data_IF_525790822245
#
_entry.id   IF_525790822245
#
_cell.length_a   1.000
_cell.length_b   1.000
_cell.length_c   1.000
_cell.angle_alpha   90.00
_cell.angle_beta   90.00
_cell.angle_gamma   90.00
#
_symmetry.space_group_name_H-M   'P 1'
#
loop_
_entity.id
_entity.type
_entity.pdbx_description
1 polymer ?
#
# COMPACT_ATOMS: atom_id res chain seq x y z
N UNK A 1 -42.11 18.73 26.72
CA UNK A 1 -42.38 19.73 25.22
C UNK A 1 -41.96 20.57 25.38
N UNK A 2 -40.50 20.38 24.74
CA UNK A 2 -39.49 21.50 24.40
C UNK A 2 -40.06 22.13 22.90
N UNK A 3 -39.98 23.65 23.14
CA UNK A 3 -40.31 24.97 22.30
C UNK A 3 -39.02 24.56 20.91
N UNK A 4 -39.53 24.14 20.02
CA UNK A 4 -38.58 24.24 18.57
C UNK A 4 -38.86 25.68 18.55
N UNK A 5 -37.53 26.02 18.26
CA UNK A 5 -37.54 27.75 18.34
C UNK A 5 -37.38 27.35 16.55
N UNK A 6 -38.25 28.24 15.90
CA UNK A 6 -38.40 28.28 14.51
C UNK A 6 -37.04 29.55 14.21
N UNK A 7 -36.63 28.59 13.29
CA UNK A 7 -34.94 29.67 12.05
C UNK A 7 -35.80 30.89 11.69
N UNK A 8 -35.19 31.98 12.64
CA UNK A 8 -35.70 33.57 12.18
C UNK A 8 -35.05 33.81 10.43
N UNK A 9 -35.95 33.85 9.56
CA UNK A 9 -35.47 34.29 8.62
C UNK A 9 -35.01 35.90 8.33
N UNK A 10 -33.57 36.02 8.54
CA UNK A 10 -33.05 37.60 7.97
C UNK A 10 -32.66 37.43 6.84
N UNK A 11 -33.73 38.77 6.45
CA UNK A 11 -33.73 38.97 4.70
C UNK A 11 -34.17 38.11 3.45
N UNK A 12 -35.01 37.05 4.21
CA UNK A 12 -35.60 35.97 3.23
C UNK A 12 -34.53 34.63 3.51
N UNK A 13 -33.81 34.58 4.05
CA UNK A 13 -32.56 33.23 4.35
C UNK A 13 -32.73 32.86 5.80
N UNK A 14 -32.87 31.61 5.91
CA UNK A 14 -32.83 31.04 7.10
C UNK A 14 -31.41 30.74 7.34
N UNK A 15 -31.28 31.03 8.50
CA UNK A 15 -29.50 30.89 9.18
C UNK A 15 -29.50 29.66 9.97
N UNK A 16 -28.66 28.84 9.75
CA UNK A 16 -28.49 27.38 10.73
C UNK A 16 -27.46 28.18 12.14
N UNK A 17 -28.23 27.33 12.98
CA UNK A 17 -28.16 27.47 14.00
C UNK A 17 -26.46 27.55 14.38
N UNK A 18 -25.97 27.69 16.14
CA UNK A 18 -24.46 27.02 16.01
C UNK A 18 -24.30 26.15 16.44
N UNK A 19 -25.26 25.11 17.41
CA UNK A 19 -25.64 23.79 17.40
C UNK A 19 -25.25 23.16 16.44
N UNK A 20 -25.89 23.04 15.04
CA UNK A 20 -25.64 22.49 13.93
C UNK A 20 -24.31 22.72 13.63
N UNK A 21 -23.96 23.58 13.52
CA UNK A 21 -22.65 24.86 12.82
C UNK A 21 -21.24 23.65 12.97
N UNK A 22 -21.41 24.02 14.32
CA UNK A 22 -20.42 22.38 15.42
C UNK A 22 -20.32 21.00 14.93
N UNK A 23 -22.06 20.86 14.84
CA UNK A 23 -22.22 19.37 14.18
C UNK A 23 -21.31 19.56 12.88
N UNK A 24 -21.62 19.92 11.68
CA UNK A 24 -21.32 19.99 10.76
C UNK A 24 -19.47 20.06 10.72
N UNK A 25 -18.77 21.32 11.69
CA UNK A 25 -17.67 20.95 11.41
C UNK A 25 -17.10 19.81 12.32
N UNK A 26 -17.52 19.16 13.44
CA UNK A 26 -17.53 17.89 13.46
C UNK A 26 -16.71 16.58 13.25
N UNK A 27 -18.08 16.34 12.13
CA UNK A 27 -18.12 15.32 10.75
C UNK A 27 -17.23 15.72 10.35
N UNK A 28 -16.86 16.78 9.70
CA UNK A 28 -16.57 17.21 8.67
C UNK A 28 -14.87 17.08 9.13
N UNK A 29 -14.65 16.55 10.26
CA UNK A 29 -13.05 16.79 11.18
C UNK A 29 -12.41 18.14 10.77
N UNK A 30 -12.66 19.20 10.61
CA UNK A 30 -12.38 20.69 10.45
C UNK A 30 -12.08 20.79 9.03
N UNK A 31 -11.99 20.14 7.97
CA UNK A 31 -11.97 20.33 6.69
C UNK A 31 -12.79 20.13 5.61
N UNK A 32 -12.13 20.88 4.54
CA UNK A 32 -13.15 21.10 3.42
C UNK A 32 -13.28 19.85 3.04
N UNK A 33 -14.97 19.75 2.44
CA UNK A 33 -15.13 18.46 2.18
C UNK A 33 -14.96 18.26 0.58
N UNK A 34 -14.96 19.26 -0.32
CA UNK A 34 -14.31 19.10 -1.82
C UNK A 34 -13.12 19.22 -1.72
N UNK A 35 -11.93 19.65 -1.21
CA UNK A 35 -10.68 20.08 -1.73
C UNK A 35 -9.78 19.12 -0.23
N UNK A 36 -10.21 18.73 0.60
CA UNK A 36 -9.82 18.27 2.29
C UNK A 36 -8.76 19.37 2.72
N UNK A 37 -8.75 20.83 2.71
CA UNK A 37 -8.19 21.46 3.36
C UNK A 37 -8.20 21.61 4.76
N UNK A 38 -7.27 22.09 5.30
CA UNK A 38 -7.56 22.34 6.94
C UNK A 38 -8.07 23.21 7.30
N UNK A 39 -9.27 24.03 7.49
CA UNK A 39 -9.96 25.17 8.15
C UNK A 39 -9.77 25.34 8.91
N UNK A 40 -9.05 25.02 10.40
CA UNK A 40 -8.63 25.03 11.19
C UNK A 40 -7.31 25.90 11.96
N UNK A 41 -6.41 25.29 10.58
CA UNK A 41 -5.24 26.14 10.67
C UNK A 41 -4.49 26.69 9.56
N UNK A 42 -3.57 27.91 9.43
CA UNK A 42 -3.19 28.26 8.55
C UNK A 42 -1.55 28.28 8.52
N UNK A 43 -0.84 27.57 7.55
CA UNK A 43 0.15 27.05 7.86
C UNK A 43 1.17 28.27 7.54
N UNK A 44 0.55 29.40 6.88
CA UNK A 44 1.34 30.79 6.41
C UNK A 44 1.02 31.43 7.43
N UNK A 45 0.19 31.86 8.29
CA UNK A 45 0.17 32.40 9.38
C UNK A 45 0.77 31.52 10.89
N UNK A 46 0.83 30.33 10.94
CA UNK A 46 1.61 29.54 11.63
C UNK A 46 0.51 29.14 13.30
N UNK A 47 -0.90 29.70 12.83
CA UNK A 47 -1.75 29.75 14.01
C UNK A 47 -2.85 29.24 13.88
N UNK A 48 -4.07 29.00 14.88
CA UNK A 48 -4.94 28.07 14.57
C UNK A 48 -6.06 29.29 13.76
N UNK A 49 -7.05 29.04 13.07
CA UNK A 49 -8.06 29.81 12.57
C UNK A 49 -9.51 28.98 11.96
N UNK A 50 -10.26 29.88 12.00
CA UNK A 50 -11.60 29.00 11.47
C UNK A 50 -12.10 30.43 10.25
N UNK A 51 -12.04 29.35 9.46
CA UNK A 51 -12.05 30.10 8.25
C UNK A 51 -13.15 29.09 7.02
N UNK A 52 -13.61 28.30 7.74
CA UNK A 52 -14.59 27.74 7.08
C UNK A 52 -16.10 28.13 6.89
N UNK A 53 -17.13 27.66 6.00
CA UNK A 53 -18.26 28.19 6.00
C UNK A 53 -18.76 27.26 5.97
N UNK A 54 -20.28 26.93 6.68
CA UNK A 54 -21.18 25.98 6.52
C UNK A 54 -22.49 26.50 5.80
N UNK A 55 -22.20 25.70 4.10
CA UNK A 55 -22.60 25.80 2.93
C UNK A 55 -24.17 24.71 2.86
N UNK A 56 -25.13 25.48 2.43
CA UNK A 56 -26.51 24.66 2.15
C UNK A 56 -26.23 23.97 0.80
N UNK A 57 -26.35 22.16 0.89
CA UNK A 57 -26.56 21.83 -0.43
C UNK A 57 -27.84 22.41 -1.26
N UNK A 58 -29.02 21.86 -0.55
CA UNK A 58 -30.42 22.82 -1.14
C UNK A 58 -30.22 23.89 -0.03
N UNK A 59 -30.60 25.13 -1.05
CA UNK A 59 -30.25 26.68 -0.27
C UNK A 59 -31.14 26.72 0.66
N UNK A 60 -31.06 27.90 1.74
CA UNK A 60 -31.79 28.16 2.88
C UNK A 60 -32.95 29.37 2.68
N UNK A 61 -33.24 29.35 0.92
CA UNK A 61 -34.36 29.75 0.30
C UNK A 61 -35.10 29.29 -1.03
N UNK A 62 -36.25 29.14 -1.31
CA UNK A 62 -36.96 29.19 -2.61
C UNK A 62 -36.36 29.39 -4.32
N UNK A 63 -35.18 30.87 -3.45
CA UNK A 63 -34.54 32.06 -4.80
C UNK A 63 -33.20 31.33 -4.93
N UNK A 64 -32.49 30.25 -3.49
CA UNK A 64 -31.28 30.31 -3.89
C UNK A 64 -30.67 29.62 -5.29
N UNK A 65 -29.62 29.42 -5.46
CA UNK A 65 -28.98 28.45 -6.76
C UNK A 65 -29.52 27.83 -7.13
N UNK A 66 -29.76 26.85 -6.30
CA UNK A 66 -30.02 25.49 -6.76
C UNK A 66 -31.66 25.19 -5.79
N UNK A 67 -32.50 26.03 -6.04
CA UNK A 67 -33.79 25.59 -5.57
C UNK A 67 -34.56 25.47 -7.09
N UNK A 68 -35.45 24.11 -6.34
CA UNK A 68 -36.28 23.69 -7.23
C UNK A 68 -37.34 24.20 -7.10
N UNK A 69 -38.33 23.79 -7.88
CA UNK A 69 -40.02 24.40 -7.83
C UNK A 69 -40.74 23.81 -7.04
N UNK A 70 -40.34 22.29 -6.11
CA UNK A 70 -40.48 22.09 -4.88
C UNK A 70 -40.12 22.57 -3.86
N UNK A 71 -38.99 23.71 -3.85
CA UNK A 71 -38.10 23.87 -2.28
C UNK A 71 -39.31 25.66 -2.13
N UNK A 72 -40.10 24.74 -1.49
CA UNK A 72 -40.57 26.14 -0.77
C UNK A 72 -40.54 26.59 0.19
N UNK A 73 -41.05 27.97 1.07
CA UNK A 73 -40.58 28.61 2.45
C UNK A 73 -40.06 26.94 3.55
N UNK A 74 -41.01 26.23 3.17
CA UNK A 74 -41.30 25.22 4.66
C UNK A 74 -40.16 24.50 4.47
N UNK A 75 -40.38 23.90 3.07
CA UNK A 75 -38.86 22.73 2.99
C UNK A 75 -37.66 23.48 3.34
N UNK A 76 -37.01 24.90 2.99
CA UNK A 76 -35.93 25.82 3.09
C UNK A 76 -36.02 25.75 4.46
N UNK A 77 -37.01 26.01 5.08
CA UNK A 77 -37.15 25.88 6.56
C UNK A 77 -36.59 24.42 7.26
N UNK A 78 -37.23 23.48 6.95
CA UNK A 78 -36.81 21.88 7.18
C UNK A 78 -35.40 21.67 7.29
N UNK A 79 -34.66 22.19 5.88
CA UNK A 79 -33.30 21.61 5.85
C UNK A 79 -32.30 22.67 6.04
N UNK A 80 -32.62 24.28 6.47
CA UNK A 80 -32.07 24.83 7.36
C UNK A 80 -30.79 24.31 8.51
N UNK A 81 -31.38 23.51 9.14
CA UNK A 81 -30.45 22.71 10.22
C UNK A 81 -30.24 20.93 10.07
N UNK A 82 -30.74 20.96 8.93
CA UNK A 82 -30.41 19.18 8.57
C UNK A 82 -28.90 18.97 8.53
N UNK A 83 -28.00 18.02 9.09
CA UNK A 83 -27.01 18.15 8.54
C UNK A 83 -26.88 17.24 7.63
N UNK A 84 -27.59 16.73 7.07
CA UNK A 84 -27.74 16.14 5.76
C UNK A 84 -27.47 16.90 4.82
N UNK A 85 -28.42 18.11 4.84
CA UNK A 85 -28.10 19.46 3.54
C UNK A 85 -26.82 20.26 4.00
N UNK A 86 -26.02 19.90 4.79
CA UNK A 86 -24.93 21.33 5.36
C UNK A 86 -23.80 20.59 4.75
N UNK A 87 -22.89 21.32 4.21
CA UNK A 87 -20.93 21.05 4.09
C UNK A 87 -20.27 21.87 4.36
N UNK A 88 -19.44 21.41 5.35
CA UNK A 88 -18.13 22.26 5.71
C UNK A 88 -17.22 22.66 4.25
N UNK A 89 -16.80 23.95 3.59
CA UNK A 89 -16.73 24.37 2.57
C UNK A 89 -15.65 25.50 3.13
N UNK A 90 -14.24 25.12 2.35
CA UNK A 90 -13.46 26.66 2.46
C UNK A 90 -14.35 27.89 1.42
N UNK A 91 -13.98 28.86 1.59
CA UNK A 91 -14.55 30.17 1.01
C UNK A 91 -14.29 29.97 -0.61
N UNK A 92 -13.02 29.75 -1.24
CA UNK A 92 -12.99 29.55 -2.38
C UNK A 92 -14.01 28.42 -2.90
N UNK A 93 -14.14 27.10 -2.46
CA UNK A 93 -14.97 25.80 -3.07
C UNK A 93 -16.60 26.21 -2.50
N UNK A 94 -16.92 27.44 -1.70
CA UNK A 94 -18.12 27.69 -1.67
C UNK A 94 -18.58 28.32 -2.46
N UNK A 95 -17.47 29.78 -2.98
CA UNK A 95 -18.13 30.28 -4.07
C UNK A 95 -18.05 29.82 -5.55
N UNK A 96 -17.36 28.81 -5.24
CA UNK A 96 -17.91 27.77 -6.89
C UNK A 96 -18.15 27.55 -6.98
N UNK A 97 -19.27 26.30 -6.03
CA UNK A 97 -20.48 25.76 -6.26
C UNK A 97 -21.52 26.30 -6.39
N UNK A 98 -21.75 28.10 -5.65
CA UNK A 98 -22.41 29.18 -5.93
C UNK A 98 -22.95 29.53 -7.40
N UNK A 99 -21.55 30.13 -7.83
CA UNK A 99 -21.29 30.06 -9.27
C UNK A 99 -22.01 29.44 -10.43
N UNK A 100 -22.10 28.21 -9.96
CA UNK A 100 -22.23 27.33 -11.22
C UNK A 100 -22.96 26.05 -10.40
N UNK A 101 -24.70 26.25 -10.13
CA UNK A 101 -24.92 25.88 -9.81
C UNK A 101 -25.19 24.38 -10.84
N UNK A 102 -25.41 24.49 -11.72
CA UNK A 102 -25.80 23.32 -13.09
C UNK A 102 -24.47 22.43 -12.82
N UNK A 103 -23.47 22.84 -13.01
CA UNK A 103 -22.29 22.23 -12.87
C UNK A 103 -22.29 21.33 -11.30
N UNK A 104 -22.71 22.25 -10.01
CA UNK A 104 -22.81 21.24 -8.65
C UNK A 104 -24.20 21.71 -8.34
N UNK A 105 -25.18 20.47 -8.94
CA UNK A 105 -26.29 19.73 -8.27
C UNK A 105 -26.06 19.74 -7.53
N UNK A 106 -27.61 19.31 -6.73
CA UNK A 106 -28.20 18.65 -5.05
C UNK A 106 -27.35 17.60 -5.33
N UNK A 107 -27.52 16.55 -6.25
CA UNK A 107 -27.68 15.27 -6.19
C UNK A 107 -25.97 14.55 -5.90
N UNK A 108 -25.03 15.49 -6.55
CA UNK A 108 -23.72 15.50 -6.46
C UNK A 108 -23.17 16.08 -5.32
N UNK A 109 -23.52 16.73 -4.77
CA UNK A 109 -22.86 17.71 -3.24
C UNK A 109 -23.45 16.33 -2.33
N UNK A 110 -24.93 15.95 -2.53
CA UNK A 110 -25.57 15.31 -1.20
C UNK A 110 -24.05 13.80 -1.61
N UNK A 111 -23.98 13.34 -2.82
CA UNK A 111 -22.80 12.11 -2.91
C UNK A 111 -21.51 12.41 -2.64
N UNK A 112 -21.07 13.75 -2.58
CA UNK A 112 -19.91 13.70 -1.90
C UNK A 112 -19.78 14.36 -0.76
N UNK A 113 -20.91 14.97 -0.45
CA UNK A 113 -21.12 15.00 1.40
C UNK A 113 -21.49 13.84 2.04
N UNK A 114 -22.01 12.51 1.30
CA UNK A 114 -22.37 11.15 2.06
C UNK A 114 -20.89 10.62 2.08
N UNK A 115 -20.04 10.75 1.08
CA UNK A 115 -19.00 9.99 0.95
C UNK A 115 -17.80 10.87 1.63
N UNK A 116 -17.86 11.35 1.92
CA UNK A 116 -17.08 13.04 2.96
C UNK A 116 -17.29 12.08 4.20
N UNK A 117 -17.90 12.07 4.50
CA UNK A 117 -18.40 11.37 5.82
C UNK A 117 -18.37 10.06 6.35
N UNK A 118 -18.34 9.50 5.32
CA UNK A 118 -18.56 8.06 5.39
C UNK A 118 -16.72 7.84 5.60
N UNK A 119 -15.97 8.26 4.82
CA UNK A 119 -14.87 7.98 5.09
C UNK A 119 -13.91 8.92 6.23
N UNK A 120 -14.61 9.91 6.74
CA UNK A 120 -14.31 10.43 8.36
C UNK A 120 -14.78 9.44 9.51
N UNK A 121 -15.87 8.97 9.11
CA UNK A 121 -16.61 7.77 10.33
C UNK A 121 -15.66 6.76 10.11
N UNK A 122 -15.40 6.21 8.91
CA UNK A 122 -14.40 4.72 8.86
C UNK A 122 -12.83 5.28 9.82
N UNK A 123 -12.32 6.12 9.28
CA UNK A 123 -11.15 6.73 9.97
C UNK A 123 -10.97 6.65 11.70
N UNK A 124 -12.39 7.49 12.00
CA UNK A 124 -12.95 7.57 13.44
C UNK A 124 -13.09 6.01 14.19
N UNK A 125 -13.59 5.12 13.90
CA UNK A 125 -14.25 3.60 13.83
C UNK A 125 -13.28 2.82 13.65
N UNK A 126 -11.68 3.13 13.13
CA UNK A 126 -10.78 2.18 13.09
C UNK A 126 -9.33 2.48 14.25
N UNK A 127 -9.46 3.30 15.17
CA UNK A 127 -8.42 3.90 16.32
C UNK A 127 -7.57 2.80 16.55
N UNK A 128 -7.61 1.70 15.99
CA UNK A 128 -7.22 0.12 16.51
C UNK A 128 -6.12 -0.50 15.19
N UNK A 129 -6.17 -0.28 14.50
CA UNK A 129 -5.30 -0.90 13.53
C UNK A 129 -3.79 -0.94 13.56
N UNK A 130 -3.74 -0.05 14.21
CA UNK A 130 -2.04 0.08 15.08
C UNK A 130 -1.18 1.20 14.29
N UNK A 131 0.18 1.27 14.70
CA UNK A 131 1.13 2.40 13.98
C UNK A 131 2.13 1.31 12.94
N UNK A 132 2.21 1.58 12.11
CA UNK A 132 3.73 1.59 10.93
C UNK A 132 4.54 2.59 10.75
N UNK A 133 5.73 2.05 10.37
CA UNK A 133 6.62 3.10 10.05
C UNK A 133 6.47 2.78 8.45
N UNK A 134 6.11 4.30 7.18
CA UNK A 134 5.91 3.51 6.03
C UNK A 134 7.36 3.51 5.07
N UNK A 135 7.41 2.57 4.76
CA UNK A 135 8.77 2.36 3.90
C UNK A 135 8.52 1.72 2.42
N UNK A 136 8.93 2.43 1.84
CA UNK A 136 8.75 2.40 0.11
C UNK A 136 10.27 2.13 -0.41
N UNK A 137 10.31 1.06 -1.00
CA UNK A 137 11.61 0.68 -1.75
C UNK A 137 11.22 0.55 -3.45
N UNK A 138 12.01 1.32 -4.33
CA UNK A 138 12.05 1.56 -5.98
C UNK A 138 12.86 1.38 -6.67
N UNK A 139 13.02 0.94 -7.40
CA UNK A 139 14.41 0.76 -8.34
C UNK A 139 14.48 1.49 -9.99
N UNK A 140 15.49 2.27 -10.06
CA UNK A 140 15.64 2.47 -11.35
C UNK A 140 15.88 1.87 -12.21
N UNK A 141 16.29 0.20 -12.17
CA UNK A 141 16.38 -0.44 -13.12
C UNK A 141 15.38 -0.67 -13.71
N UNK A 142 14.70 -0.01 -14.05
CA UNK A 142 13.12 -0.40 -15.36
C UNK A 142 13.14 1.13 -16.06
N UNK A 143 12.98 0.84 -17.00
CA UNK A 143 13.08 1.90 -18.19
C UNK A 143 11.95 3.08 -17.93
N UNK A 144 11.15 2.35 -16.88
CA UNK A 144 9.71 3.69 -16.85
C UNK A 144 10.44 4.03 -15.49
N UNK A 145 10.11 4.90 -14.46
CA UNK A 145 10.50 5.32 -13.34
C UNK A 145 9.14 5.02 -12.78
N UNK A 146 8.79 3.78 -12.07
CA UNK A 146 8.02 3.84 -10.56
C UNK A 146 7.93 4.12 -9.87
N UNK A 147 7.55 5.63 -9.61
CA UNK A 147 8.01 6.26 -8.10
C UNK A 147 6.81 6.20 -7.91
N UNK A 148 6.60 5.84 -6.49
CA UNK A 148 5.40 5.15 -5.31
C UNK A 148 5.40 6.83 -4.74
N UNK A 149 4.75 7.63 -4.92
CA UNK A 149 4.33 8.74 -3.88
C UNK A 149 3.98 8.14 -2.44
N UNK A 150 4.71 9.16 -1.45
CA UNK A 150 4.51 8.78 -0.24
C UNK A 150 2.98 8.76 0.47
N UNK A 151 2.12 9.37 -0.42
CA UNK A 151 0.36 10.08 0.11
C UNK A 151 0.21 8.46 -0.41
N UNK A 152 0.17 7.47 -1.37
CA UNK A 152 -0.19 6.34 -1.68
C UNK A 152 -0.54 5.49 -1.12
N UNK A 153 0.90 5.41 -0.08
CA UNK A 153 1.57 4.61 0.57
C UNK A 153 0.33 4.79 1.87
N UNK A 154 0.41 6.27 2.29
CA UNK A 154 -0.28 6.58 3.81
C UNK A 154 -1.90 6.49 3.43
N UNK A 155 -2.67 6.64 2.56
CA UNK A 155 -3.62 6.49 2.11
C UNK A 155 -4.14 5.34 2.09
N UNK A 156 -3.56 4.23 1.41
CA UNK A 156 -3.44 2.40 1.79
C UNK A 156 -3.45 2.60 3.18
N UNK A 157 -2.42 2.52 3.82
CA UNK A 157 -2.22 2.21 5.02
C UNK A 157 -3.76 2.95 6.19
N UNK A 158 -4.37 4.09 5.91
CA UNK A 158 -5.23 4.65 6.07
C UNK A 158 -6.61 3.31 6.06
N UNK A 159 -6.60 3.14 4.98
CA UNK A 159 -8.02 2.42 4.02
C UNK A 159 -7.60 0.86 5.28
N UNK A 160 -6.86 0.76 5.51
CA UNK A 160 -6.64 -0.54 6.67
C UNK A 160 -7.11 -0.86 8.45
N UNK A 161 -6.96 1.09 8.44
CA UNK A 161 -6.92 1.49 10.07
C UNK A 161 -5.27 2.09 10.34
N UNK A 162 -4.35 1.69 9.41
CA UNK A 162 -3.29 1.89 10.50
C UNK A 162 -2.92 3.73 9.77
N UNK A 163 -2.02 3.97 11.45
CA UNK A 163 -1.45 5.22 11.16
C UNK A 163 -0.31 4.85 11.08
N UNK A 164 0.03 5.84 9.96
CA UNK A 164 1.92 6.23 10.26
C UNK A 164 2.61 7.00 11.09
N UNK A 165 3.41 6.22 11.32
CA UNK A 165 4.30 6.67 12.80
C UNK A 165 5.63 7.15 12.28
N UNK A 166 5.99 7.99 12.64
CA UNK A 166 7.35 9.15 11.96
C UNK A 166 7.06 8.87 10.58
N UNK A 167 8.61 9.81 10.09
CA UNK A 167 8.59 9.89 8.55
C UNK A 167 8.89 8.93 7.70
N UNK A 168 8.10 8.63 6.61
CA UNK A 168 8.66 7.39 5.61
C UNK A 168 10.03 7.46 5.16
N UNK A 169 10.39 6.00 5.33
CA UNK A 169 11.75 5.75 4.79
C UNK A 169 11.25 5.59 3.20
N UNK A 170 11.87 6.10 2.46
CA UNK A 170 11.97 5.91 0.71
C UNK A 170 13.37 5.96 0.44
N UNK A 171 13.20 4.68 -0.18
CA UNK A 171 15.35 3.69 -0.88
C UNK A 171 14.71 3.85 -2.06
N UNK A 172 15.64 4.53 -2.90
CA UNK A 172 15.43 4.04 -4.41
C UNK A 172 16.98 3.73 -5.10
N UNK A 173 17.21 2.45 -5.43
CA UNK A 173 17.76 1.50 -5.70
C UNK A 173 18.28 2.15 -7.31
N UNK A 174 19.64 1.93 -7.20
CA UNK A 174 20.42 2.80 -8.41
C UNK A 174 19.95 1.85 -9.46
N UNK A 175 20.40 2.28 -10.83
CA UNK A 175 20.32 1.52 -11.98
C UNK A 175 21.68 0.77 -12.28
N UNK A 176 21.86 -0.57 -12.59
CA UNK A 176 22.95 -1.30 -13.09
C UNK A 176 23.76 -0.09 -13.88
N UNK A 177 25.35 -0.46 -13.61
CA UNK A 177 26.03 0.48 -14.20
C UNK A 177 26.04 -0.38 -16.07
N UNK A 178 27.35 0.37 -17.07
CA UNK A 178 27.46 -0.49 -17.83
C UNK A 178 28.20 -2.27 -18.22
N UNK A 179 28.02 -2.42 -16.66
CA UNK A 179 28.71 -3.87 -16.54
C UNK A 179 27.39 -5.05 -16.16
N UNK A 180 25.93 -3.99 -15.98
CA UNK A 180 25.22 -4.71 -15.73
C UNK A 180 25.12 -5.38 -14.08
N UNK A 181 24.27 -6.06 -13.56
CA UNK A 181 23.92 -6.75 -12.11
C UNK A 181 25.20 -7.41 -12.32
N UNK A 182 26.41 -7.07 -11.84
CA UNK A 182 27.70 -7.07 -11.20
C UNK A 182 27.70 -7.50 -9.60
N UNK A 183 28.78 -7.54 -9.30
CA UNK A 183 28.52 -7.96 -7.46
C UNK A 183 28.79 -6.54 -7.14
N UNK A 184 29.61 -5.62 -7.78
CA UNK A 184 29.23 -4.19 -7.62
C UNK A 184 28.14 -3.53 -7.42
N UNK A 185 27.18 -3.97 -8.29
CA UNK A 185 25.50 -3.73 -8.10
C UNK A 185 24.86 -4.00 -6.89
N UNK A 186 25.09 -5.64 -6.60
CA UNK A 186 24.13 -6.33 -5.52
C UNK A 186 24.79 -6.06 -4.46
N UNK A 187 25.93 -5.49 -3.89
CA UNK A 187 26.77 -5.02 -2.90
C UNK A 187 26.10 -3.81 -2.68
N UNK A 188 26.35 -2.48 -3.88
CA UNK A 188 25.24 -1.37 -3.87
C UNK A 188 24.13 -0.94 -3.47
N UNK A 189 22.59 -2.27 -3.79
CA UNK A 189 21.69 -2.72 -3.19
C UNK A 189 22.07 -3.14 -1.83
N UNK A 190 23.10 -3.91 -1.58
CA UNK A 190 22.88 -4.44 0.17
C UNK A 190 23.06 -3.64 0.96
N UNK A 191 24.26 -2.60 0.57
CA UNK A 191 24.65 -1.25 1.33
C UNK A 191 23.54 -0.18 1.40
N UNK A 192 22.57 -0.29 0.33
CA UNK A 192 21.57 0.79 0.67
C UNK A 192 20.40 0.12 1.27
N UNK A 193 20.23 -1.17 1.34
CA UNK A 193 19.16 -2.07 2.21
C UNK A 193 19.60 -1.37 3.82
N UNK A 194 21.19 -1.90 4.55
CA UNK A 194 21.59 -1.76 5.83
C UNK A 194 21.54 -0.40 6.28
N UNK A 195 22.40 0.45 4.79
CA UNK A 195 22.49 2.10 5.50
C UNK A 195 20.96 3.04 5.76
N UNK A 196 20.52 2.46 4.70
CA UNK A 196 19.22 3.39 4.74
C UNK A 196 17.89 2.75 5.65
N UNK A 197 17.77 1.15 5.40
CA UNK A 197 17.00 0.72 6.19
C UNK A 197 17.03 0.52 7.83
N UNK A 198 18.32 -0.35 8.14
CA UNK A 198 18.57 -0.47 9.12
C UNK A 198 19.14 0.60 10.77
N UNK A 199 19.70 2.04 9.68
CA UNK A 199 20.16 3.14 10.64
C UNK A 199 19.05 3.58 11.13
N UNK A 200 18.26 3.59 9.93
CA UNK A 200 16.55 4.19 10.22
C UNK A 200 15.64 3.64 11.36
N UNK A 201 15.70 2.61 11.21
CA UNK A 201 14.74 1.48 12.20
C UNK A 201 15.55 1.67 13.62
N UNK A 202 17.00 1.32 13.41
CA UNK A 202 17.37 1.68 14.95
C UNK A 202 17.35 2.51 15.70
N UNK A 203 17.39 3.86 14.89
CA UNK A 203 17.13 5.00 15.39
C UNK A 203 15.64 5.01 15.87
N UNK A 204 14.57 4.74 15.25
CA UNK A 204 13.18 4.65 15.51
C UNK A 204 12.60 3.54 16.54
N UNK A 205 14.03 2.31 17.12
CA UNK A 205 13.36 1.47 17.81
C UNK A 205 13.16 2.00 19.43
N UNK A 206 11.91 1.87 20.30
CA UNK A 206 11.85 2.39 21.50
C UNK A 206 12.84 1.68 22.28
N UNK A 207 13.02 2.61 23.46
CA UNK A 207 14.05 2.41 24.97
C UNK A 207 13.75 1.29 25.40
N UNK A 208 12.45 0.25 25.41
CA UNK A 208 11.82 -1.30 25.31
C UNK A 208 11.98 -2.19 24.77
N UNK A 209 12.79 -1.90 23.45
CA UNK A 209 13.47 -2.79 22.46
C UNK A 209 11.89 -3.71 21.73
N UNK A 210 10.18 -2.84 21.75
CA UNK A 210 9.82 -3.23 20.32
C UNK A 210 9.91 -2.60 19.46
N UNK A 211 10.45 -3.53 18.10
CA UNK A 211 10.21 -3.32 17.32
C UNK A 211 9.27 -2.58 16.13
N UNK A 212 8.93 -1.32 15.90
CA UNK A 212 7.99 -0.64 15.15
C UNK A 212 7.77 -1.89 13.71
N UNK A 213 6.23 -1.86 13.85
CA UNK A 213 5.66 -2.36 12.51
C UNK A 213 6.46 -1.74 11.24
N UNK A 214 6.29 -2.40 10.31
CA UNK A 214 6.51 -1.75 8.88
C UNK A 214 5.69 -1.76 7.89
N UNK A 215 5.36 -0.81 7.06
CA UNK A 215 4.49 -0.79 5.97
C UNK A 215 5.06 -0.96 4.97
N UNK A 216 5.41 -2.03 4.59
CA UNK A 216 6.41 -1.82 3.47
C UNK A 216 5.91 -2.47 1.54
N UNK A 217 5.81 -1.28 0.78
CA UNK A 217 5.88 -1.76 -0.08
C UNK A 217 7.10 -1.50 -1.47
N UNK A 218 7.77 -2.58 -2.42
CA UNK A 218 8.46 -2.41 -3.15
C UNK A 218 8.17 -2.55 -4.68
N UNK A 219 8.66 -1.86 -5.89
CA UNK A 219 8.92 -2.20 -6.91
C UNK A 219 10.50 -1.90 -7.70
N UNK A 220 10.83 -2.93 -7.82
CA UNK A 220 12.34 -3.56 -8.16
C UNK A 220 12.20 -4.55 -8.79
N UNK A 221 13.68 -4.86 -9.55
CA UNK A 221 13.71 -6.60 -10.00
C UNK A 221 13.70 -7.98 -8.66
N UNK A 222 13.28 -8.99 -9.12
CA UNK A 222 12.70 -10.23 -8.09
C UNK A 222 13.79 -10.13 -7.09
N UNK A 223 14.93 -10.49 -7.72
CA UNK A 223 16.39 -10.66 -6.62
C UNK A 223 16.64 -9.62 -5.54
N UNK A 224 16.71 -8.12 -6.02
CA UNK A 224 16.69 -6.89 -5.07
C UNK A 224 15.46 -7.15 -3.80
N UNK A 225 14.27 -7.46 -4.45
CA UNK A 225 13.39 -7.28 -3.41
C UNK A 225 13.60 -8.72 -2.04
N UNK A 226 13.49 -9.73 -3.42
CA UNK A 226 14.24 -11.20 -2.12
C UNK A 226 15.62 -10.78 -1.65
N UNK A 227 16.13 -9.83 -1.47
CA UNK A 227 17.40 -9.09 -0.68
C UNK A 227 16.67 -8.02 0.26
N UNK A 228 15.45 -7.34 0.07
CA UNK A 228 14.88 -6.59 0.99
C UNK A 228 14.41 -7.20 1.90
N UNK A 229 13.78 -8.05 1.20
CA UNK A 229 13.09 -9.12 2.70
C UNK A 229 13.59 -10.02 3.36
N UNK A 230 14.94 -10.45 2.99
CA UNK A 230 15.72 -11.24 3.66
C UNK A 230 16.62 -10.24 4.92
N UNK A 231 16.79 -8.93 4.72
CA UNK A 231 17.03 -8.05 5.34
C UNK A 231 16.11 -7.68 6.44
N UNK A 232 14.82 -7.61 6.08
CA UNK A 232 13.55 -7.31 6.95
C UNK A 232 13.46 -8.36 7.78
N UNK A 233 13.76 -9.50 7.37
CA UNK A 233 13.78 -10.70 8.44
C UNK A 233 11.91 -11.08 8.59
N UNK A 234 12.15 -11.50 10.34
CA UNK A 234 10.94 -12.47 10.70
C UNK A 234 10.56 -11.45 11.59
N UNK A 235 11.67 -10.90 12.69
CA UNK A 235 11.81 -10.20 13.24
C UNK A 235 10.72 -9.03 14.15
N UNK A 236 10.67 -8.64 12.65
CA UNK A 236 9.32 -7.19 12.52
C UNK A 236 8.30 -7.26 12.47
N UNK A 237 7.06 -7.06 12.67
CA UNK A 237 5.88 -6.99 12.43
C UNK A 237 6.03 -6.42 10.92
N UNK A 238 5.65 -7.31 9.83
CA UNK A 238 5.58 -6.35 8.42
C UNK A 238 4.25 -6.41 7.90
N UNK A 239 3.55 -5.48 7.16
CA UNK A 239 2.44 -5.28 6.56
C UNK A 239 2.68 -5.02 5.38
N UNK A 240 3.04 -6.38 4.38
CA UNK A 240 3.05 -5.89 2.66
C UNK A 240 2.08 -5.31 2.29
N UNK A 241 1.82 -4.70 1.21
CA UNK A 241 1.49 -3.32 0.54
C UNK A 241 2.03 -4.04 -0.97
N UNK A 242 1.16 -4.25 -1.98
CA UNK A 242 1.24 -4.74 -3.38
C UNK A 242 0.48 -3.67 -4.23
N UNK A 243 1.67 -2.68 -5.31
CA UNK A 243 1.33 -2.26 -6.10
C UNK A 243 0.48 -2.98 -7.45
N UNK A 244 -0.48 -2.43 -8.02
CA UNK A 244 -1.32 -2.42 -8.96
C UNK A 244 -1.44 -2.02 -10.09
N UNK A 245 -1.43 -2.01 -11.10
CA UNK A 245 -1.17 -0.70 -12.14
C UNK A 245 -2.63 0.13 -12.25
N UNK A 246 -3.46 -0.38 -12.14
CA UNK A 246 -5.23 -0.04 -11.94
C UNK A 246 -4.98 0.44 -10.55
N UNK A 247 -5.12 -0.37 -9.78
CA UNK A 247 -5.36 0.11 -8.71
C UNK A 247 -4.56 0.94 -7.30
N UNK A 248 -3.36 1.35 -7.87
CA UNK A 248 -1.88 1.49 -7.41
C UNK A 248 -1.87 0.69 -5.86
N UNK A 249 -2.14 1.04 -5.03
CA UNK A 249 -1.33 0.39 -3.79
C UNK A 249 -3.00 0.16 -2.58
N UNK A 250 -4.22 0.34 -3.49
CA UNK A 250 -5.27 -0.14 -2.73
C UNK A 250 -5.72 -1.24 -3.66
N UNK A 251 -6.04 -2.66 -2.73
CA UNK A 251 -6.46 -3.98 -2.93
C UNK A 251 -7.33 -3.64 -4.10
N UNK A 252 -7.10 -4.66 -4.83
CA UNK A 252 -8.48 -4.73 -6.18
C UNK A 252 -9.71 -5.68 -5.66
N UNK A 253 -8.99 -6.49 -4.90
CA UNK A 253 -10.73 -6.90 -4.13
C UNK A 253 -10.27 -7.82 -2.67
N UNK A 254 -10.93 -6.74 -1.77
CA UNK A 254 -10.58 -7.21 -0.16
C UNK A 254 -11.03 -8.42 0.25
N UNK A 255 -12.18 -9.17 -1.04
CA UNK A 255 -13.14 -10.37 0.07
C UNK A 255 -12.18 -11.33 -1.41
N UNK A 256 -11.50 -11.21 -1.92
CA UNK A 256 -11.04 -12.44 -2.87
C UNK A 256 -10.74 -13.60 -2.02
N UNK A 257 -10.86 -14.76 -2.22
CA UNK A 257 -9.92 -15.41 -1.61
C UNK A 257 -8.86 -15.78 -1.85
N UNK A 258 -7.42 -16.33 -1.21
CA UNK A 258 -5.75 -16.54 -1.72
C UNK A 258 -6.60 -17.56 -2.84
N UNK A 259 -5.69 -18.25 -3.80
CA UNK A 259 -5.38 -19.05 -5.41
C UNK A 259 -4.98 -20.51 -4.41
N UNK A 260 -5.18 -21.45 -4.88
CA UNK A 260 -4.97 -22.85 -4.09
C UNK A 260 -3.19 -22.88 -4.96
N UNK A 261 -2.17 -22.57 -3.67
CA UNK A 261 -0.86 -22.88 -3.72
C UNK A 261 -0.56 -24.51 -3.84
N UNK A 262 0.05 -24.76 -5.14
CA UNK A 262 0.29 -26.41 -5.33
C UNK A 262 1.45 -26.42 -5.43
N UNK A 263 2.65 -27.13 -4.07
CA UNK A 263 3.75 -27.54 -3.80
C UNK A 263 3.96 -28.99 -5.06
N UNK A 264 4.75 -29.18 -5.67
CA UNK A 264 5.56 -30.15 -6.51
C UNK A 264 6.85 -30.79 -5.77
N UNK A 265 7.04 -31.77 -5.31
CA UNK A 265 8.40 -32.22 -4.58
C UNK A 265 9.23 -32.24 -5.79
N UNK A 266 10.40 -32.11 -5.43
CA UNK A 266 11.46 -32.35 -6.49
C UNK A 266 11.71 -33.77 -6.69
N UNK A 267 12.38 -34.15 -7.67
CA UNK A 267 12.60 -36.06 -8.21
C UNK A 267 13.49 -36.22 -7.13
N UNK A 268 13.63 -37.96 -7.24
CA UNK A 268 14.93 -38.33 -6.62
C UNK A 268 15.78 -38.42 -7.46
N UNK A 269 17.38 -38.27 -6.52
CA UNK A 269 18.37 -38.28 -7.02
C UNK A 269 19.25 -37.10 -6.93
N UNK A 270 20.78 -37.51 -7.38
CA UNK A 270 21.84 -36.69 -6.17
C UNK A 270 22.30 -35.32 -7.36
N UNK A 271 21.70 -34.77 -8.43
CA UNK A 271 21.32 -33.67 -8.88
C UNK A 271 20.86 -32.58 -8.11
N UNK A 272 21.26 -31.16 -8.65
CA UNK A 272 21.42 -30.10 -8.06
C UNK A 272 20.04 -29.95 -7.39
N UNK A 273 19.68 -29.01 -6.73
CA UNK A 273 18.52 -28.57 -6.04
C UNK A 273 17.97 -27.20 -6.40
N UNK A 274 16.74 -27.51 -7.69
CA UNK A 274 16.44 -25.90 -7.79
C UNK A 274 14.64 -25.88 -7.11
N UNK A 275 14.01 -24.84 -6.63
CA UNK A 275 12.95 -24.14 -6.39
C UNK A 275 12.56 -23.32 -7.25
N UNK A 276 11.44 -23.68 -8.47
CA UNK A 276 10.72 -22.85 -8.96
C UNK A 276 9.26 -22.17 -8.45
N UNK A 277 9.59 -20.42 -8.22
CA UNK A 277 8.38 -20.07 -7.97
C UNK A 277 7.46 -19.45 -9.21
N UNK A 278 6.10 -20.07 -9.74
CA UNK A 278 5.52 -19.82 -10.83
C UNK A 278 4.36 -19.41 -10.46
N UNK A 279 4.08 -18.07 -9.93
CA UNK A 279 3.00 -17.36 -9.57
C UNK A 279 2.59 -16.77 -10.46
N UNK A 280 3.18 -15.31 -10.98
CA UNK A 280 2.83 -14.13 -12.04
C UNK A 280 3.02 -14.67 -13.52
N UNK A 281 3.82 -16.26 -13.68
CA UNK A 281 4.19 -16.89 -15.20
C UNK A 281 4.64 -17.82 -14.62
N UNK A 282 4.02 -18.85 -15.65
CA UNK A 282 4.95 -19.92 -15.80
C UNK A 282 6.18 -20.32 -16.30
N UNK A 283 7.30 -20.42 -15.34
CA UNK A 283 8.82 -21.20 -15.70
C UNK A 283 8.78 -22.32 -16.11
N UNK A 284 9.71 -22.60 -17.61
CA UNK A 284 9.34 -23.74 -17.99
C UNK A 284 10.54 -24.58 -17.90
N UNK A 285 10.39 -26.20 -17.62
CA UNK A 285 11.56 -26.91 -16.75
C UNK A 285 12.46 -26.82 -17.84
N UNK A 286 12.52 -26.87 -19.28
CA UNK A 286 13.80 -26.50 -19.96
C UNK A 286 14.77 -25.30 -19.68
N UNK A 287 13.70 -24.08 -19.48
CA UNK A 287 14.87 -22.81 -19.47
C UNK A 287 15.95 -23.14 -17.99
N UNK A 288 14.94 -24.23 -16.81
CA UNK A 288 15.71 -24.40 -15.35
C UNK A 288 16.89 -25.20 -16.40
N UNK A 289 16.58 -26.43 -16.74
CA UNK A 289 17.52 -27.64 -17.01
C UNK A 289 18.47 -27.16 -17.82
N UNK A 290 18.65 -25.97 -18.77
CA UNK A 290 19.40 -25.19 -19.33
C UNK A 290 20.41 -23.90 -18.38
N UNK A 291 19.84 -23.52 -17.82
CA UNK A 291 20.73 -22.69 -16.79
C UNK A 291 21.02 -23.47 -15.62
N UNK A 292 20.83 -24.83 -15.27
CA UNK A 292 21.45 -25.60 -13.92
C UNK A 292 20.89 -27.07 -14.58
N UNK A 293 21.65 -28.19 -15.63
CA UNK A 293 21.52 -29.14 -16.09
C UNK A 293 21.74 -29.77 -14.93
N UNK A 294 20.72 -31.21 -15.10
CA UNK A 294 20.77 -32.50 -14.17
C UNK A 294 19.90 -32.04 -12.95
N UNK A 295 18.98 -30.57 -12.98
CA UNK A 295 18.68 -30.46 -11.63
C UNK A 295 17.33 -30.85 -11.07
N UNK A 296 16.69 -30.88 -10.17
CA UNK A 296 15.80 -31.85 -9.60
C UNK A 296 14.96 -30.49 -8.89
N UNK A 297 13.73 -30.21 -9.68
CA UNK A 297 13.09 -29.14 -9.27
C UNK A 297 11.36 -29.69 -8.54
N UNK A 298 12.07 -28.61 -7.29
CA UNK A 298 10.91 -28.17 -6.45
C UNK A 298 9.89 -27.20 -6.96
N UNK A 299 8.70 -26.95 -7.63
CA UNK A 299 8.19 -25.90 -7.62
C UNK A 299 6.80 -25.62 -6.70
N UNK A 300 6.71 -24.18 -6.64
CA UNK A 300 5.54 -23.56 -5.50
C UNK A 300 4.64 -23.09 -7.32
N UNK A 301 3.19 -23.55 -7.21
CA UNK A 301 2.64 -23.09 -8.54
C UNK A 301 0.99 -22.50 -8.02
N UNK A 302 0.58 -21.70 -8.62
CA UNK A 302 -0.84 -21.90 -8.87
C UNK A 302 -1.37 -22.25 -9.81
N UNK A 303 -2.84 -22.66 -10.14
CA UNK A 303 -3.79 -23.32 -11.70
C UNK A 303 -3.56 -22.14 -12.40
N UNK A 304 -3.68 -20.82 -12.18
CA UNK A 304 -3.17 -19.82 -13.31
C UNK A 304 -2.52 -19.04 -12.94
N UNK A 305 -1.26 -19.03 -13.55
CA UNK A 305 0.10 -17.97 -13.02
C UNK A 305 -0.57 -16.48 -13.64
N UNK A 306 -0.55 -15.40 -12.54
CA UNK A 306 -0.90 -14.22 -12.78
C UNK A 306 -0.13 -13.11 -12.67
N UNK A 307 -0.02 -11.98 -13.14
CA UNK A 307 0.48 -10.80 -12.52
C UNK A 307 -0.55 -9.97 -11.58
N UNK A 308 -1.53 -10.00 -11.38
CA UNK A 308 -2.31 -9.49 -10.46
C UNK A 308 -3.10 -10.28 -9.79
N UNK A 309 -2.29 -11.50 -9.20
CA UNK A 309 -2.92 -12.57 -8.48
C UNK A 309 -3.15 -11.94 -6.92
N UNK A 310 -2.28 -11.01 -6.64
CA UNK A 310 -2.09 -10.27 -5.18
C UNK A 310 -3.22 -9.26 -4.81
N UNK A 311 -5.04 -10.02 -4.96
CA UNK A 311 -5.90 -9.14 -5.06
C UNK A 311 -6.02 -8.28 -3.54
N UNK A 312 -5.11 -8.69 -2.18
CA UNK A 312 -5.37 -8.46 -0.98
C UNK A 312 -4.08 -9.23 0.21
N UNK A 313 -3.95 -8.41 0.97
CA UNK A 313 -3.41 -9.12 2.36
C UNK A 313 -3.62 -10.63 2.78
N UNK A 314 -4.59 -11.70 2.42
CA UNK A 314 -4.41 -12.91 2.29
C UNK A 314 -3.88 -13.73 2.05
N UNK A 315 -3.22 -13.27 0.29
CA UNK A 315 -2.95 -13.99 -0.83
C UNK A 315 -1.22 -14.01 -0.34
N UNK A 316 -0.78 -12.92 0.77
CA UNK A 316 0.88 -12.98 0.48
C UNK A 316 0.75 -14.07 2.35
N UNK A 317 -0.16 -13.59 3.12
CA UNK A 317 0.08 -14.80 4.03
C UNK A 317 -0.02 -16.69 3.16
N UNK A 318 -0.84 -16.72 2.56
CA UNK A 318 -1.22 -17.97 2.49
C UNK A 318 -0.18 -18.25 1.16
N UNK A 319 0.44 -17.52 0.45
CA UNK A 319 1.90 -17.86 -0.23
C UNK A 319 2.72 -17.96 1.45
N UNK A 320 3.06 -17.57 2.16
CA UNK A 320 3.99 -17.81 3.34
C UNK A 320 3.53 -19.32 3.65
N UNK A 321 2.35 -19.48 4.28
CA UNK A 321 2.19 -20.30 4.99
C UNK A 321 2.31 -21.66 3.78
N UNK A 322 2.14 -21.40 2.57
CA UNK A 322 2.07 -22.68 1.37
C UNK A 322 3.77 -22.91 1.38
N UNK A 323 4.48 -22.00 1.62
CA UNK A 323 6.00 -22.13 1.21
C UNK A 323 6.92 -22.36 2.61
N UNK A 324 6.56 -21.66 3.51
CA UNK A 324 7.02 -22.23 4.71
C UNK A 324 7.88 -23.63 5.55
N UNK A 325 6.56 -24.67 5.21
CA UNK A 325 6.94 -26.20 5.48
C UNK A 325 7.74 -26.84 5.16
N UNK A 326 7.89 -26.02 3.30
CA UNK A 326 8.21 -26.80 2.52
C UNK A 326 9.89 -26.46 2.28
N UNK A 327 10.06 -25.47 2.60
CA UNK A 327 11.37 -24.61 2.45
C UNK A 327 12.29 -25.66 3.46
N UNK A 328 11.78 -25.44 4.71
CA UNK A 328 12.50 -26.61 6.21
C UNK A 328 13.05 -27.72 5.01
N UNK A 329 11.84 -28.22 4.55
CA UNK A 329 12.02 -29.73 4.21
C UNK A 329 13.35 -29.66 2.67
N UNK A 330 13.51 -28.92 2.03
CA UNK A 330 14.44 -28.87 0.77
C UNK A 330 15.48 -28.50 1.85
N UNK A 331 15.27 -28.12 2.64
CA UNK A 331 16.88 -27.22 3.14
C UNK A 331 17.41 -28.38 3.99
N UNK A 332 16.50 -29.48 4.31
CA UNK A 332 17.07 -30.43 4.90
C UNK A 332 17.17 -31.78 4.25
N UNK A 333 16.69 -31.79 2.91
CA UNK A 333 17.36 -32.42 1.65
C UNK A 333 18.87 -32.43 1.15
N UNK A 334 19.20 -31.10 1.32
CA UNK A 334 20.91 -30.95 1.10
C UNK A 334 21.66 -30.12 1.82
N UNK A 335 23.06 -29.86 1.92
CA UNK A 335 23.73 -29.36 2.43
C UNK A 335 24.12 -28.22 1.88
N UNK A 336 24.58 -28.52 0.39
CA UNK A 336 24.24 -27.59 -0.83
C UNK A 336 23.65 -26.58 -1.04
N UNK A 337 23.79 -25.42 -1.47
CA UNK A 337 23.16 -24.45 -2.16
C UNK A 337 21.65 -24.72 -2.90
N UNK A 338 21.05 -24.64 -2.44
CA UNK A 338 19.19 -24.15 -3.39
C UNK A 338 18.90 -23.32 -4.66
N UNK A 339 18.66 -23.28 -5.79
CA UNK A 339 19.29 -22.55 -7.01
C UNK A 339 17.61 -22.24 -6.99
N UNK A 340 17.40 -21.07 -6.94
CA UNK A 340 15.97 -20.36 -7.04
C UNK A 340 15.59 -19.46 -8.30
N UNK A 341 14.59 -20.33 -8.92
CA UNK A 341 14.27 -19.73 -10.16
C UNK A 341 12.96 -19.11 -10.14
N UNK A 342 12.22 -17.50 -9.60
CA UNK A 342 11.43 -16.76 -9.72
C UNK A 342 10.54 -16.21 -10.63
N UNK A 343 9.10 -16.50 -11.01
CA UNK A 343 8.49 -15.54 -11.22
C UNK A 343 7.49 -15.24 -10.75
N UNK A 344 7.58 -13.84 -9.62
CA UNK A 344 6.23 -13.93 -8.81
C UNK A 344 5.88 -12.54 -8.57
N UNK A 345 5.31 -12.11 -8.17
CA UNK A 345 4.58 -10.62 -7.84
C UNK A 345 5.72 -10.04 -6.63
N UNK A 346 5.86 -8.03 -6.59
CA UNK A 346 6.64 -7.87 -6.14
C UNK A 346 6.59 -8.35 -4.63
N UNK A 347 5.58 -8.20 -3.59
CA UNK A 347 5.06 -8.14 -2.84
C UNK A 347 5.44 -9.82 -2.71
N UNK A 348 5.37 -10.89 -3.08
CA UNK A 348 5.76 -12.22 -2.76
C UNK A 348 7.43 -12.60 -2.86
N UNK A 349 8.13 -11.67 -3.48
CA UNK A 349 9.57 -11.66 -3.78
C UNK A 349 9.66 -11.12 -2.16
N UNK A 350 9.60 -9.90 -1.80
CA UNK A 350 10.20 -9.81 0.00
C UNK A 350 9.35 -10.89 0.86
N UNK A 351 8.21 -11.14 0.16
CA UNK A 351 7.72 -12.60 1.41
C UNK A 351 8.49 -13.51 1.23
N UNK A 352 9.00 -14.10 0.34
CA UNK A 352 10.11 -14.96 0.42
C UNK A 352 11.48 -14.88 0.60
N UNK A 353 11.77 -13.42 0.69
CA UNK A 353 13.26 -13.20 0.72
C UNK A 353 13.42 -13.10 2.65
N UNK A 354 12.04 -12.69 3.53
CA UNK A 354 11.65 -12.67 4.40
C UNK A 354 12.02 -14.20 5.34
N UNK A 355 11.75 -15.21 4.62
CA UNK A 355 11.57 -16.30 4.74
C UNK A 355 12.76 -16.93 5.02
N UNK A 356 13.81 -16.59 3.87
CA UNK A 356 15.17 -16.79 4.29
C UNK A 356 16.31 -16.24 4.93
N UNK A 357 15.62 -15.82 6.15
CA UNK A 357 16.19 -15.37 7.63
C UNK A 357 18.03 -16.17 7.65
N UNK A 358 18.63 -14.92 8.51
CA UNK A 358 19.80 -14.98 8.19
C UNK A 358 20.03 -16.32 9.63
N UNK A 359 19.53 -16.90 10.13
CA UNK A 359 19.58 -17.48 11.61
C UNK A 359 19.34 -18.89 10.62
N UNK A 360 19.05 -19.24 9.24
CA UNK A 360 18.97 -20.53 8.94
C UNK A 360 19.84 -20.29 7.49
N UNK A 361 21.23 -20.51 7.96
CA UNK A 361 22.04 -19.87 7.44
C UNK A 361 22.52 -21.31 5.87
N UNK A 362 21.34 -21.70 5.34
CA UNK A 362 21.18 -22.48 4.20
C UNK A 362 21.35 -21.55 2.92
N UNK A 363 22.26 -21.77 1.97
CA UNK A 363 22.72 -21.35 0.70
C UNK A 363 21.58 -20.88 -0.01
N UNK A 364 21.43 -19.89 -0.83
CA UNK A 364 20.37 -19.79 -2.06
C UNK A 364 21.42 -19.06 -2.94
N UNK A 365 20.84 -19.37 -4.22
CA UNK A 365 21.89 -18.68 -5.54
C UNK A 365 20.01 -18.30 -6.20
N UNK A 366 19.67 -17.05 -6.39
CA UNK A 366 18.75 -16.36 -7.14
C UNK A 366 18.85 -16.51 -8.38
N UNK A 367 18.16 -17.11 -9.48
CA UNK A 367 18.94 -17.09 -10.96
C UNK A 367 17.65 -15.62 -11.22
N UNK A 368 17.80 -15.20 -12.13
CA UNK A 368 16.62 -13.95 -12.89
C UNK A 368 16.84 -13.64 -14.54
N UNK A 369 16.06 -13.49 -15.17
CA UNK A 369 16.72 -13.74 -16.55
C UNK A 369 17.07 -12.33 -17.04
N UNK A 370 17.98 -12.40 -17.83
CA UNK A 370 18.95 -11.55 -18.77
C UNK A 370 18.85 -11.15 -19.96
N UNK A 371 18.09 -10.09 -20.00
CA UNK A 371 17.46 -9.53 -21.32
C UNK A 371 18.55 -9.45 -22.42
N UNK A 372 19.76 -8.92 -21.55
CA UNK A 372 20.92 -9.13 -22.78
C UNK A 372 21.64 -10.12 -23.11
N UNK A 373 21.20 -11.56 -22.60
CA UNK A 373 21.04 -12.64 -23.08
C UNK A 373 20.48 -13.48 -23.14
N UNK A 374 19.88 -13.10 -24.21
CA UNK A 374 18.63 -14.31 -24.93
C UNK A 374 17.37 -14.28 -24.08
N UNK A 375 17.29 -13.50 -22.52
CA UNK A 375 16.23 -13.95 -21.77
C UNK A 375 16.48 -15.04 -21.38
N UNK A 376 17.93 -15.79 -20.98
CA UNK A 376 18.08 -16.89 -20.43
C UNK A 376 18.51 -16.29 -18.61
N UNK A 377 17.58 -17.66 -17.97
CA UNK A 377 18.44 -17.76 -16.14
C UNK A 377 19.60 -17.53 -16.49
N UNK A 378 20.10 -16.90 -15.75
CA UNK A 378 21.61 -16.28 -14.84
C UNK A 378 21.93 -16.18 -13.67
N UNK A 379 22.93 -16.19 -12.99
CA UNK A 379 22.64 -16.58 -11.34
C UNK A 379 23.47 -15.30 -11.31
N UNK A 380 21.89 -14.53 -10.49
CA UNK A 380 22.09 -12.81 -10.60
C UNK A 380 22.81 -12.98 -8.40
N UNK A 381 22.37 -13.57 -7.88
CA UNK A 381 22.60 -13.23 -5.96
C UNK A 381 22.63 -14.70 -5.65
N UNK A 382 23.63 -14.19 -4.41
CA UNK A 382 23.91 -15.47 -3.50
C UNK A 382 23.47 -14.89 -2.05
N UNK A 383 22.67 -15.61 -1.62
CA UNK A 383 22.19 -15.35 -0.12
C UNK A 383 22.72 -16.79 0.65
N UNK A 384 22.97 -16.07 1.81
CA UNK A 384 23.14 -17.52 3.39
C UNK A 384 25.18 -17.42 3.23
N UNK A 385 25.52 -18.26 3.94
CA UNK A 385 26.71 -18.57 3.82
C UNK A 385 27.15 -19.65 3.24
N UNK A 386 28.21 -19.50 2.05
CA UNK A 386 28.53 -20.61 1.07
C UNK A 386 29.55 -21.74 2.41
N UNK A 387 28.56 -22.75 2.35
CA UNK A 387 29.90 -24.05 2.88
C UNK A 387 31.26 -23.95 2.49
N UNK A 388 32.01 -23.36 2.75
CA UNK A 388 33.35 -23.79 2.18
C UNK A 388 34.00 -25.29 1.69
N UNK A 389 33.94 -25.52 0.68
CA UNK A 389 34.41 -27.06 0.85
C UNK A 389 35.85 -27.32 1.17
N UNK A 390 35.79 -28.03 2.62
CA UNK A 390 36.76 -28.58 2.94
C UNK A 390 37.75 -29.32 1.82
N UNK A 391 38.68 -28.69 1.46
CA UNK A 391 39.18 -29.58 0.68
C UNK A 391 40.30 -30.88 1.17
#
# INVERSE_FOLDING_TARGET
MGKQGKAKAANGRYNTDEVTKRVVWTQAAGHCELCGTDLMYDYRAGKPMNWGEVAHILPASPKGPRGQSDHDDSKAASLTNDTANLMLLCPGCHDKIDRDADGYPESDLSGLHQSYLERVRLAATTPDGGRAIPVIVQSQHFATNNDIPVRDLLVAMSSEGLTAFDHPIKITFPAPSHRGRDEHYWQSIKDNIQHELEQQLKRRGGAYGDAPALAVVGVADIPALIMLGQSLGDRSKRLLFSFNREHQLRWPDQSAEPPEFVFTPPSDGEGPLALVLSISAQVPARDVEEALPGARIAELSIPTPSYVMVQNRRVIHAFRDALQTHLSRLEAMTAGTIHVFAAIPAALAIEFGSLLTTQHQHAYLIFDRDKDNHNMFTPTLHLGHQAQEVR
#
